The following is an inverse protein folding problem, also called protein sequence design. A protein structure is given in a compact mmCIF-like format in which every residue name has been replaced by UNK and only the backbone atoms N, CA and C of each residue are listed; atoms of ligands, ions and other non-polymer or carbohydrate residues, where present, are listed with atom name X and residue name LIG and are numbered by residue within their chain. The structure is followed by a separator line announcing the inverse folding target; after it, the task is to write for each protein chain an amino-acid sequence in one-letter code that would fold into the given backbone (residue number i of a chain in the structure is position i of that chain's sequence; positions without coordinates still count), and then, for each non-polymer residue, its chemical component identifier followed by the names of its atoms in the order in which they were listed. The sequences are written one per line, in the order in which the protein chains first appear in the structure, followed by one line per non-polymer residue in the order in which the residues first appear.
data_IF_071401290814
#
_entry.id   IF_071401290814
#
_cell.length_a   1.000
_cell.length_b   1.000
_cell.length_c   1.000
_cell.angle_alpha   90.00
_cell.angle_beta   90.00
_cell.angle_gamma   90.00
#
_symmetry.space_group_name_H-M   'P 1'
#
loop_
_entity.id
_entity.type
_entity.pdbx_description
1 polymer ?
#
# COMPACT_ATOMS: atom_id res chain seq x y z
N UNK A 1 1.27 -17.78 -6.64
CA UNK A 1 2.41 -17.26 -6.31
C UNK A 1 1.47 -15.57 -6.12
N UNK A 2 0.75 -15.08 -6.88
CA UNK A 2 0.21 -13.62 -6.48
C UNK A 2 -0.06 -13.58 -5.15
N UNK A 3 -1.28 -14.36 -4.81
CA UNK A 3 -1.61 -14.27 -3.60
C UNK A 3 -0.79 -14.50 -2.57
N UNK A 4 0.59 -15.34 -2.64
CA UNK A 4 1.63 -15.54 -1.26
C UNK A 4 2.13 -14.35 -1.54
N UNK A 5 2.82 -13.71 -2.66
CA UNK A 5 3.59 -12.41 -3.04
C UNK A 5 2.52 -11.29 -1.98
N UNK A 6 1.55 -10.77 -2.22
CA UNK A 6 0.07 -10.03 -1.82
C UNK A 6 0.59 -10.73 0.02
N UNK A 7 0.22 -11.90 0.09
CA UNK A 7 0.62 -11.87 1.93
C UNK A 7 2.02 -11.95 2.44
N UNK A 8 2.84 -12.19 1.54
CA UNK A 8 3.85 -11.84 2.82
C UNK A 8 4.56 -10.15 2.81
N UNK A 9 3.83 -9.65 1.66
CA UNK A 9 4.18 -7.68 1.54
C UNK A 9 3.24 -7.35 2.75
N UNK A 10 1.89 -7.85 2.69
CA UNK A 10 1.29 -7.42 3.67
C UNK A 10 1.02 -7.13 4.77
N UNK A 11 2.27 -8.61 5.16
CA UNK A 11 2.63 -8.85 6.48
C UNK A 11 4.06 -8.30 6.87
N UNK A 12 4.59 -7.86 5.78
CA UNK A 12 5.90 -7.33 6.19
C UNK A 12 5.81 -6.53 6.55
N UNK A 13 4.71 -5.45 5.68
CA UNK A 13 4.15 -4.24 6.31
C UNK A 13 3.54 -3.81 7.70
N UNK A 14 2.68 -4.85 7.55
CA UNK A 14 2.09 -4.86 8.87
C UNK A 14 2.61 -4.81 10.14
N UNK A 15 3.92 -5.38 10.37
CA UNK A 15 5.08 -5.65 11.08
C UNK A 15 5.45 -4.00 11.26
N UNK A 16 5.82 -3.88 10.45
CA UNK A 16 6.69 -2.67 9.99
C UNK A 16 5.85 -1.53 10.87
N UNK A 17 4.62 -1.52 10.45
CA UNK A 17 3.61 -0.50 10.77
C UNK A 17 3.31 -0.60 12.59
N UNK A 18 3.34 -2.34 12.98
CA UNK A 18 3.33 -2.05 14.62
C UNK A 18 4.68 -1.34 14.63
N UNK A 19 5.70 -1.56 14.39
CA UNK A 19 6.91 -1.05 15.49
C UNK A 19 6.95 0.18 14.73
N UNK A 20 6.04 1.18 13.96
CA UNK A 20 6.03 2.54 14.18
C UNK A 20 5.04 2.88 15.12
N UNK A 21 3.84 2.06 15.52
CA UNK A 21 2.91 2.60 16.52
C UNK A 21 3.18 2.76 18.00
N UNK A 22 4.72 1.79 18.16
CA UNK A 22 4.99 1.94 19.14
C UNK A 22 5.13 3.21 19.92
N UNK A 23 5.48 3.09 21.34
CA UNK A 23 5.32 4.95 22.03
C UNK A 23 7.34 4.82 21.99
N UNK A 24 7.79 5.79 21.18
CA UNK A 24 9.15 5.96 21.36
C UNK A 24 9.54 6.28 22.35
N UNK A 25 8.98 6.98 23.39
CA UNK A 25 9.28 6.68 24.88
C UNK A 25 9.94 5.57 25.52
N UNK A 26 8.95 4.73 25.78
CA UNK A 26 8.95 3.63 25.91
C UNK A 26 9.84 2.53 25.17
N UNK A 27 10.09 2.80 23.85
CA UNK A 27 10.70 1.97 22.78
C UNK A 27 12.19 2.17 22.95
N UNK A 28 12.34 3.73 23.09
CA UNK A 28 13.64 3.95 23.24
C UNK A 28 14.62 3.52 24.60
N UNK A 29 14.31 3.19 25.57
CA UNK A 29 14.31 2.84 27.04
C UNK A 29 14.32 1.02 26.98
N UNK A 30 13.61 0.62 26.19
CA UNK A 30 13.53 -0.97 25.92
C UNK A 30 14.74 -1.35 24.67
N UNK A 31 14.98 -0.69 24.04
CA UNK A 31 15.52 -1.14 22.83
C UNK A 31 16.89 -0.91 22.61
N UNK A 32 17.55 0.41 23.64
CA UNK A 32 18.98 0.84 24.31
C UNK A 32 19.99 0.58 22.94
N UNK A 33 21.05 -0.11 22.98
CA UNK A 33 21.93 -0.34 21.40
C UNK A 33 21.39 -0.42 20.51
N UNK A 34 20.13 -1.15 20.10
CA UNK A 34 19.05 -1.14 18.72
C UNK A 34 18.31 0.01 18.40
N UNK A 35 18.74 0.92 19.18
CA UNK A 35 17.91 2.43 18.61
C UNK A 35 17.51 2.99 17.32
N UNK A 36 19.08 2.97 17.45
CA UNK A 36 19.92 3.44 16.00
C UNK A 36 19.63 2.39 14.93
N UNK A 37 19.58 1.08 14.54
CA UNK A 37 19.32 0.72 13.89
C UNK A 37 17.34 0.57 13.83
N UNK A 38 16.61 0.72 14.76
CA UNK A 38 15.17 0.83 14.54
C UNK A 38 14.93 1.98 13.80
N UNK A 39 15.94 3.06 14.52
CA UNK A 39 15.65 4.56 13.76
C UNK A 39 15.88 4.60 12.24
N UNK A 40 16.70 4.01 11.90
CA UNK A 40 17.02 3.46 10.55
C UNK A 40 15.80 3.10 9.37
N UNK A 41 15.66 1.56 10.18
CA UNK A 41 14.27 0.71 9.40
C UNK A 41 12.94 1.85 9.61
N UNK A 42 12.63 2.52 10.17
CA UNK A 42 11.47 3.67 10.43
C UNK A 42 11.63 4.38 9.54
N UNK A 43 12.97 4.92 8.96
CA UNK A 43 12.84 6.26 8.30
C UNK A 43 12.93 5.48 6.81
N UNK A 44 13.82 4.23 6.25
CA UNK A 44 13.51 4.13 4.96
C UNK A 44 12.50 3.74 4.74
N UNK A 45 11.77 3.03 5.09
CA UNK A 45 10.20 2.74 4.94
C UNK A 45 8.96 4.31 4.88
N UNK A 46 9.24 5.39 5.89
CA UNK A 46 8.71 6.36 5.64
C UNK A 46 9.12 6.75 4.17
N UNK A 47 10.10 7.04 3.34
CA UNK A 47 10.92 7.21 2.65
C UNK A 47 10.13 6.65 0.89
N UNK A 48 9.77 5.31 1.55
CA UNK A 48 9.30 4.25 0.33
C UNK A 48 8.04 5.08 0.05
N UNK A 49 7.24 4.80 1.33
CA UNK A 49 5.60 5.17 1.78
C UNK A 49 5.38 6.60 1.00
N UNK A 50 5.94 7.66 1.24
CA UNK A 50 5.77 9.26 1.02
C UNK A 50 5.62 9.71 -0.62
N UNK A 51 6.39 8.52 -1.15
CA UNK A 51 6.44 8.49 -2.64
C UNK A 51 5.65 7.77 -3.84
N UNK A 52 5.55 6.50 -3.12
CA UNK A 52 4.40 5.61 -3.86
C UNK A 52 3.53 6.08 -4.83
N UNK A 53 2.53 6.50 -3.79
CA UNK A 53 1.38 7.13 -4.50
C UNK A 53 1.18 8.11 -5.64
N UNK A 54 2.26 8.79 -5.60
CA UNK A 54 2.07 10.26 -6.10
C UNK A 54 2.71 9.67 -7.24
N UNK A 55 3.92 8.70 -7.65
CA UNK A 55 4.20 8.08 -8.44
C UNK A 55 3.48 6.93 -9.30
N UNK A 56 2.89 6.28 -8.52
CA UNK A 56 1.52 5.57 -9.57
C UNK A 56 0.66 6.74 -10.31
N UNK A 57 0.11 7.56 -9.50
CA UNK A 57 -0.74 8.48 -9.90
C UNK A 57 -0.37 9.14 -11.61
N UNK A 58 0.82 9.53 -11.26
CA UNK A 58 2.07 10.09 -12.41
C UNK A 58 1.96 8.99 -13.46
N UNK A 59 1.91 7.78 -13.38
CA UNK A 59 2.04 7.19 -14.79
C UNK A 59 0.92 6.51 -15.24
N UNK A 60 -0.13 6.25 -14.22
CA UNK A 60 -1.51 6.23 -14.27
C UNK A 60 -2.04 7.04 -15.65
N UNK A 61 -1.44 8.57 -15.47
CA UNK A 61 -2.60 9.95 -16.13
C UNK A 61 -1.51 9.65 -17.03
N UNK A 62 -0.18 9.15 -17.19
CA UNK A 62 0.30 8.90 -18.72
C UNK A 62 -0.24 7.77 -19.25
N UNK A 63 -1.09 6.74 -19.17
CA UNK A 63 -1.80 5.72 -19.46
C UNK A 63 -3.02 5.75 -20.13
N UNK A 64 -3.58 6.63 -19.85
CA UNK A 64 -5.24 7.09 -20.09
C UNK A 64 -6.25 6.49 -19.15
N UNK A 65 -5.70 6.26 -18.01
CA UNK A 65 -7.22 5.73 -16.97
C UNK A 65 -7.76 7.34 -17.02
N UNK A 66 -8.89 6.43 -16.59
CA UNK A 66 -10.24 7.43 -16.18
C UNK A 66 -9.81 8.44 -15.72
N UNK A 67 -10.41 9.79 -15.54
CA UNK A 67 -10.37 10.56 -15.14
C UNK A 67 -10.77 10.74 -13.93
N UNK A 68 -11.88 10.26 -13.86
CA UNK A 68 -12.17 9.65 -12.42
C UNK A 68 -11.93 8.82 -11.32
N UNK A 69 -11.14 8.02 -11.74
CA UNK A 69 -10.25 7.22 -10.98
C UNK A 69 -9.01 7.75 -10.66
N UNK A 70 -8.17 8.51 -11.24
CA UNK A 70 -7.66 9.75 -10.75
C UNK A 70 -7.38 10.48 -9.93
N UNK A 71 -8.86 11.39 -9.95
CA UNK A 71 -9.79 12.34 -9.13
C UNK A 71 -9.54 11.19 -8.33
N UNK A 72 -10.28 10.47 -7.53
CA UNK A 72 -10.58 9.99 -6.85
C UNK A 72 -9.23 9.20 -6.10
N UNK A 73 -8.01 9.25 -6.69
CA UNK A 73 -6.58 8.62 -6.19
C UNK A 73 -5.83 9.58 -5.76
N UNK A 74 -6.11 11.24 -6.16
CA UNK A 74 -5.77 12.20 -5.67
C UNK A 74 -6.29 12.48 -4.34
N UNK A 75 -7.73 12.23 -4.03
CA UNK A 75 -8.59 12.80 -3.26
C UNK A 75 -7.82 11.88 -1.99
N UNK A 76 -8.05 10.00 -2.32
CA UNK A 76 -6.84 9.03 -1.21
C UNK A 76 -5.66 10.20 -0.65
N UNK A 77 -5.06 10.49 -1.84
CA UNK A 77 -3.58 10.53 -1.38
C UNK A 77 -3.88 11.76 -0.43
N UNK A 78 -4.83 12.98 -0.57
CA UNK A 78 -4.75 14.08 0.24
C UNK A 78 -5.40 13.49 1.77
N UNK A 79 -6.12 12.50 2.17
CA UNK A 79 -6.53 11.93 3.13
C UNK A 79 -5.20 11.48 3.70
N UNK A 80 -4.25 10.28 3.12
CA UNK A 80 -3.20 9.99 3.55
C UNK A 80 -2.39 11.11 3.91
N UNK A 81 -1.84 12.73 3.49
CA UNK A 81 -0.74 13.34 3.62
C UNK A 81 -1.72 14.10 4.71
N UNK A 82 -2.81 14.44 4.76
CA UNK A 82 -3.42 15.37 6.24
C UNK A 82 -3.28 14.59 7.14
N UNK A 83 -2.67 13.36 7.11
CA UNK A 83 -3.13 12.08 8.27
C UNK A 83 -1.81 12.03 8.93
N UNK A 84 -0.81 12.12 8.10
CA UNK A 84 0.77 12.08 8.04
C UNK A 84 1.55 12.84 8.25
N UNK A 85 1.05 14.09 7.92
CA UNK A 85 1.41 15.90 8.33
C UNK A 85 1.02 15.81 9.95
N UNK A 86 0.09 15.72 10.11
CA UNK A 86 -1.12 15.81 11.04
C UNK A 86 -0.43 15.17 12.70
N UNK A 87 -0.49 13.91 12.11
CA UNK A 87 -0.01 13.23 13.56
C UNK A 87 1.07 12.77 13.20
N UNK A 88 1.98 12.61 12.54
CA UNK A 88 2.90 12.11 12.44
C UNK A 88 4.45 13.74 12.48
N UNK A 89 3.92 14.49 11.37
CA UNK A 89 4.97 15.34 11.79
C UNK A 89 4.64 16.67 12.59
N UNK A 90 3.03 17.08 13.11
CA UNK A 90 3.04 18.19 13.59
C UNK A 90 2.77 17.67 15.77
N UNK A 91 2.60 16.63 15.38
CA UNK A 91 2.26 15.61 16.75
C UNK A 91 1.35 16.29 17.62
N UNK A 92 0.07 16.35 17.07
CA UNK A 92 -1.24 17.21 17.35
C UNK A 92 -2.43 16.51 17.76
N UNK A 93 -1.87 14.77 18.56
CA UNK A 93 -2.75 14.05 19.28
C UNK A 93 -2.11 13.30 20.09
N UNK A 94 -2.51 13.55 21.73
CA UNK A 94 -3.46 13.90 22.19
C UNK A 94 -3.12 15.53 22.75
N UNK A 95 -1.38 15.71 22.56
CA UNK A 95 -1.12 17.20 23.05
C UNK A 95 -2.29 18.03 24.02
N UNK A 96 -2.34 19.29 23.71
CA UNK A 96 -3.28 20.35 24.90
C UNK A 96 -4.42 20.05 24.57
N UNK A 97 -5.22 18.70 23.60
CA UNK A 97 -6.72 18.66 23.40
C UNK A 97 -7.46 18.93 24.68
N UNK A 98 -8.30 19.17 24.66
CA UNK A 98 -9.33 19.23 25.19
C UNK A 98 -10.48 17.61 25.06
N UNK A 99 -11.53 17.13 25.69
CA UNK A 99 -12.41 16.08 25.72
C UNK A 99 -12.94 16.42 24.54
N UNK A 100 -14.15 17.48 24.00
CA UNK A 100 -14.61 17.75 22.71
C UNK A 100 -13.17 17.65 21.72
N UNK A 101 -12.69 18.16 21.54
CA UNK A 101 -11.01 18.24 20.52
C UNK A 101 -10.97 16.87 20.58
N UNK A 102 -10.72 15.64 21.71
CA UNK A 102 -10.25 14.44 21.54
C UNK A 102 -11.29 13.75 21.13
N UNK A 103 -12.74 14.04 21.14
CA UNK A 103 -14.15 13.24 20.19
C UNK A 103 -13.97 13.29 18.83
N UNK A 104 -13.58 14.92 18.78
CA UNK A 104 -13.45 15.18 17.32
C UNK A 104 -12.85 14.60 16.66
N UNK A 105 -11.18 14.46 16.71
CA UNK A 105 -10.24 13.86 15.96
C UNK A 105 -10.52 12.38 16.13
N UNK A 106 -10.98 11.37 16.97
CA UNK A 106 -11.26 10.24 17.00
C UNK A 106 -12.13 10.01 15.94
N UNK A 107 -13.42 11.08 15.88
CA UNK A 107 -14.01 10.46 14.48
C UNK A 107 -13.42 10.39 12.75
N UNK A 108 -12.50 11.36 13.07
CA UNK A 108 -11.76 11.80 11.96
C UNK A 108 -10.82 10.79 11.68
N UNK A 109 -10.56 10.40 12.68
CA UNK A 109 -9.13 9.06 12.65
C UNK A 109 -10.02 7.79 12.35
N UNK A 110 -11.27 7.82 12.30
CA UNK A 110 -11.97 6.78 12.45
C UNK A 110 -12.69 7.00 10.20
N UNK A 111 -12.94 8.44 9.76
CA UNK A 111 -12.95 8.62 8.89
C UNK A 111 -11.97 8.42 8.06
N UNK A 112 -10.60 8.69 8.26
CA UNK A 112 -9.58 8.63 7.33
C UNK A 112 -9.32 6.87 7.11
N UNK A 113 -9.57 6.33 8.25
CA UNK A 113 -9.04 4.39 8.47
C UNK A 113 -10.42 4.25 7.14
N UNK A 114 -11.54 4.14 7.44
CA UNK A 114 -12.32 3.82 6.17
C UNK A 114 -12.38 4.50 4.50
N UNK A 115 -11.71 5.60 4.88
CA UNK A 115 -10.77 6.03 3.48
C UNK A 115 -9.88 4.92 2.90
N UNK A 116 -8.84 4.93 3.54
CA UNK A 116 -7.66 4.28 3.29
C UNK A 116 -8.54 2.72 2.64
N UNK A 117 -9.41 1.74 4.02
CA UNK A 117 -9.93 0.46 3.33
C UNK A 117 -10.50 0.17 2.09
N UNK A 118 -10.68 2.13 2.07
CA UNK A 118 -11.96 1.61 0.53
C UNK A 118 -10.76 1.97 -0.51
N UNK A 119 -9.99 2.76 -0.36
CA UNK A 119 -8.81 3.01 -1.34
C UNK A 119 -8.06 1.87 -2.01
N UNK A 120 -7.79 1.13 -0.36
CA UNK A 120 -6.71 -0.31 -0.79
C UNK A 120 -7.90 -1.29 -1.99
N UNK A 121 -9.02 -1.08 -1.58
CA UNK A 121 -10.06 -2.29 -2.31
C UNK A 121 -10.57 -1.79 -3.69
N UNK A 122 -10.32 -0.20 -3.82
CA UNK A 122 -10.52 0.44 -5.20
C UNK A 122 -9.51 0.32 -6.04
N UNK A 123 -8.29 0.79 -5.90
CA UNK A 123 -7.36 0.33 -6.52
C UNK A 123 -7.11 -0.95 -7.46
N UNK A 124 -7.25 -1.98 -6.86
CA UNK A 124 -7.77 -2.94 -7.71
C UNK A 124 -8.50 -2.80 -8.68
N UNK A 125 -9.70 -2.48 -8.85
CA UNK A 125 -10.90 -2.32 -9.57
C UNK A 125 -10.32 -1.79 -10.57
N UNK A 126 -9.63 -0.05 -10.23
CA UNK A 126 -9.22 1.03 -11.09
C UNK A 126 -8.12 -0.10 -11.90
N UNK A 127 -6.90 -1.01 -11.51
CA UNK A 127 -6.32 -1.67 -12.24
C UNK A 127 -7.05 -2.68 -13.16
N UNK A 128 -8.00 -3.12 -12.86
CA UNK A 128 -8.90 -3.86 -13.84
C UNK A 128 -9.50 -3.37 -15.16
N UNK A 129 -9.70 -1.82 -14.62
CA UNK A 129 -10.64 -0.96 -15.87
C UNK A 129 -9.43 -0.73 -16.35
N UNK A 130 -8.65 -0.29 -16.08
CA UNK A 130 -7.16 0.27 -16.82
C UNK A 130 -6.50 -1.17 -17.44
N UNK A 131 -7.13 -2.13 -17.27
CA UNK A 131 -6.58 -3.34 -17.91
C UNK A 131 -4.87 -3.96 -17.69
N UNK A 132 -4.95 -3.96 -16.64
CA UNK A 132 -3.29 -4.12 -16.30
C UNK A 132 -3.84 -5.40 -15.53
N UNK A 133 -4.64 -5.91 -14.76
CA UNK A 133 -4.54 -7.07 -14.14
C UNK A 133 -5.86 -7.42 -14.32
N UNK A 134 -6.17 -8.78 -14.12
CA UNK A 134 -7.62 -9.78 -13.65
C UNK A 134 -7.76 -9.79 -12.97
N UNK A 135 -8.97 -9.23 -12.55
CA UNK A 135 -9.60 -9.60 -11.17
C UNK A 135 -11.32 -10.81 -10.82
N UNK A 136 -10.77 -11.79 -10.08
CA UNK A 136 -12.10 -12.64 -9.64
C UNK A 136 -12.64 -12.35 -8.52
N UNK A 137 -13.76 -11.94 -8.14
CA UNK A 137 -14.08 -12.25 -7.35
C UNK A 137 -14.44 -13.53 -6.53
N UNK A 138 -14.47 -13.98 -5.38
CA UNK A 138 -15.17 -15.34 -5.33
C UNK A 138 -16.29 -14.81 -4.31
N UNK A 139 -16.86 -16.15 -4.33
CA UNK A 139 -18.20 -16.01 -3.29
C UNK A 139 -17.81 -16.08 -2.15
N UNK A 140 -16.99 -15.97 -1.40
CA UNK A 140 -16.50 -15.67 -0.28
C UNK A 140 -16.39 -14.39 0.13
N UNK A 141 -16.43 -13.38 -1.16
CA UNK A 141 -15.91 -11.81 -0.88
C UNK A 141 -14.25 -11.80 -0.65
N UNK A 142 -13.45 -12.89 -1.21
CA UNK A 142 -12.03 -12.54 -1.37
C UNK A 142 -11.88 -12.30 -2.68
N UNK A 143 -10.71 -11.47 -2.87
CA UNK A 143 -10.41 -11.54 -4.41
C UNK A 143 -9.13 -11.53 -4.75
N UNK A 144 -9.15 -12.52 -6.00
CA UNK A 144 -7.99 -13.08 -7.04
C UNK A 144 -7.55 -12.11 -8.05
N UNK A 145 -6.06 -11.56 -7.78
CA UNK A 145 -5.44 -10.78 -9.05
C UNK A 145 -4.85 -11.36 -9.57
N UNK A 146 -4.99 -11.33 -10.54
CA UNK A 146 -3.31 -11.75 -11.89
C UNK A 146 -3.32 -10.72 -12.72
N UNK A 147 -1.61 -10.98 -13.16
CA UNK A 147 -0.97 -10.27 -13.84
C UNK A 147 -1.49 -10.89 -15.75
N UNK A 148 -1.98 -10.25 -16.27
CA UNK A 148 -2.15 -10.17 -17.68
C UNK A 148 -0.85 -10.97 -18.53
N UNK A 149 0.17 -10.51 -18.33
CA UNK A 149 1.10 -11.07 -18.82
C UNK A 149 1.74 -12.54 -18.36
N UNK A 150 1.24 -13.01 -17.04
CA UNK A 150 1.82 -13.67 -16.91
C UNK A 150 2.04 -14.88 -17.66
N UNK A 151 0.80 -15.35 -18.34
CA UNK A 151 0.34 -16.79 -18.99
C UNK A 151 0.77 -16.42 -20.66
N UNK A 152 1.54 -15.09 -20.65
CA UNK A 152 2.07 -14.95 -22.12
C UNK A 152 3.46 -15.47 -21.95
N UNK A 153 4.28 -15.33 -20.91
CA UNK A 153 5.12 -15.19 -20.46
C UNK A 153 5.41 -16.83 -20.44
N UNK A 154 4.87 -17.52 -19.63
CA UNK A 154 4.60 -18.65 -19.28
C UNK A 154 4.55 -19.68 -20.82
N UNK A 155 3.71 -19.38 -21.70
CA UNK A 155 3.53 -19.67 -23.27
C UNK A 155 4.72 -19.35 -24.13
N UNK A 156 5.95 -17.90 -23.59
CA UNK A 156 7.27 -18.23 -24.33
C UNK A 156 8.29 -18.72 -23.87
N UNK A 157 8.05 -19.24 -22.42
CA UNK A 157 9.06 -19.85 -21.66
C UNK A 157 8.70 -21.64 -22.08
N UNK A 158 7.52 -21.73 -22.26
CA UNK A 158 7.18 -23.36 -22.97
C UNK A 158 7.36 -23.66 -23.81
N UNK A 159 7.89 -22.44 -25.05
CA UNK A 159 7.48 -22.34 -26.14
C UNK A 159 8.95 -22.31 -26.38
N UNK A 160 9.90 -21.76 -25.93
CA UNK A 160 11.35 -21.68 -25.99
C UNK A 160 12.33 -23.24 -25.40
N UNK A 161 11.31 -23.75 -24.48
CA UNK A 161 11.88 -24.98 -23.93
C UNK A 161 11.32 -26.35 -25.05
N UNK A 162 10.18 -26.18 -25.76
CA UNK A 162 9.62 -27.19 -26.65
C UNK A 162 10.72 -26.78 -28.52
N UNK A 163 11.37 -25.94 -28.52
CA UNK A 163 12.19 -25.52 -29.49
C UNK A 163 13.63 -26.08 -29.15
N UNK A 164 14.67 -25.92 -27.97
CA UNK A 164 15.54 -26.14 -27.68
C UNK A 164 15.44 -28.33 -27.48
N UNK A 165 14.28 -28.76 -27.56
CA UNK A 165 14.36 -29.98 -27.40
C UNK A 165 14.06 -30.85 -28.87
N UNK A 166 14.05 -29.90 -29.77
CA UNK A 166 13.95 -30.04 -31.57
C UNK A 166 15.37 -30.07 -32.10
N UNK A 167 16.45 -29.61 -31.50
CA UNK A 167 17.40 -29.84 -32.56
C UNK A 167 18.51 -30.93 -32.59
N UNK A 168 18.12 -32.01 -32.23
CA UNK A 168 18.56 -33.47 -32.02
C UNK A 168 17.89 -34.05 -32.32
N UNK A 169 18.27 -34.32 -34.01
CA UNK A 169 17.90 -35.39 -34.51
C UNK A 169 18.38 -34.95 -36.21
#
# INVERSE_FOLDING_TARGET
MAGAYLAVGKFESMLISAMHMCDRVKLRKALGPDQGAWERSVAKKALLEGSTLGSLIKILERQNVDHADIAYLRWIKDKRDYFVHRLFHEGAWPGEMDEHECQLMRRRLIAIQLWLERGERNIWVIFKRAGFVELDLLSDGGLLAMNMGIYDMIQDDVARMNVDDGDNI
#
